data_IF_824807773998
#
_entry.id   IF_824807773998
#
_cell.length_a   1.000
_cell.length_b   1.000
_cell.length_c   1.000
_cell.angle_alpha   90.00
_cell.angle_beta   90.00
_cell.angle_gamma   90.00
#
_symmetry.space_group_name_H-M   'P 1'
#
loop_
_entity.id
_entity.type
_entity.pdbx_description
1 polymer ?
#
# COMPACT_ATOMS: atom_id res chain seq x y z
N UNK A 1 -37.47 -18.48 -10.62
CA UNK A 1 -36.61 -16.94 -9.66
C UNK A 1 -35.42 -17.40 -9.27
N UNK A 2 -34.57 -17.22 -9.86
CA UNK A 2 -33.24 -17.77 -9.33
C UNK A 2 -32.35 -17.07 -8.50
N UNK A 3 -32.45 -17.67 -7.20
CA UNK A 3 -31.92 -17.57 -6.39
C UNK A 3 -30.38 -17.21 -7.08
N UNK A 4 -29.68 -15.77 -6.77
CA UNK A 4 -28.37 -15.22 -7.39
C UNK A 4 -27.57 -15.60 -5.94
N UNK A 5 -26.82 -17.01 -6.39
CA UNK A 5 -25.62 -17.39 -5.25
C UNK A 5 -24.77 -16.00 -5.51
N UNK A 6 -24.63 -15.39 -4.46
CA UNK A 6 -23.51 -14.47 -3.97
C UNK A 6 -22.29 -15.25 -4.35
N UNK A 7 -21.66 -14.51 -4.70
CA UNK A 7 -19.94 -15.37 -5.39
C UNK A 7 -19.35 -15.46 -4.22
N UNK A 8 -19.39 -17.34 -3.63
CA UNK A 8 -18.71 -17.22 -2.52
C UNK A 8 -17.02 -16.97 -2.72
N UNK A 9 -16.24 -16.40 -1.66
CA UNK A 9 -15.42 -16.65 -1.97
C UNK A 9 -14.47 -17.88 -1.93
N UNK A 10 -13.52 -18.19 -2.73
CA UNK A 10 -12.99 -19.44 -2.88
C UNK A 10 -12.44 -20.26 -1.25
N UNK A 11 -11.78 -21.42 -1.01
CA UNK A 11 -10.90 -21.49 -0.21
C UNK A 11 -9.68 -21.04 -0.07
N UNK A 12 -9.34 -21.54 -1.30
CA UNK A 12 -8.09 -20.68 -1.82
C UNK A 12 -7.82 -19.40 -2.25
N UNK A 13 -8.79 -18.51 -2.31
CA UNK A 13 -9.01 -17.02 -2.19
C UNK A 13 -8.39 -16.90 -0.99
N UNK A 14 -9.36 -17.16 0.15
CA UNK A 14 -9.58 -16.82 1.35
C UNK A 14 -8.42 -17.15 2.50
N UNK A 15 -7.44 -18.32 2.21
CA UNK A 15 -6.24 -18.49 2.18
C UNK A 15 -5.42 -17.48 2.12
N UNK A 16 -5.38 -17.03 0.46
CA UNK A 16 -4.11 -15.84 0.10
C UNK A 16 -5.13 -14.98 0.71
N UNK A 17 -5.83 -14.58 0.93
CA UNK A 17 -6.53 -13.01 1.51
C UNK A 17 -5.74 -12.75 2.53
N UNK A 18 -6.06 -14.20 3.59
CA UNK A 18 -5.06 -14.42 5.07
C UNK A 18 -3.57 -14.25 5.24
N UNK A 19 -3.11 -14.57 4.08
CA UNK A 19 -1.66 -14.52 4.02
C UNK A 19 -1.35 -12.90 3.52
N UNK A 20 -2.08 -12.47 2.51
CA UNK A 20 -1.76 -10.82 2.49
C UNK A 20 -2.27 -10.33 3.51
N UNK A 21 -2.73 -10.25 4.38
CA UNK A 21 -3.28 -9.67 6.02
C UNK A 21 -2.27 -9.88 6.28
N UNK A 22 -1.54 -11.43 6.81
CA UNK A 22 -0.91 -11.15 7.88
C UNK A 22 0.83 -10.63 6.76
N UNK A 23 0.50 -10.51 6.12
CA UNK A 23 2.36 -9.78 5.33
C UNK A 23 1.86 -8.20 6.03
N UNK A 24 0.87 -7.75 5.66
CA UNK A 24 0.60 -6.15 6.19
C UNK A 24 0.29 -5.71 7.57
N UNK A 25 0.11 -7.10 8.52
CA UNK A 25 -0.30 -6.57 9.67
C UNK A 25 1.36 -7.31 10.66
N UNK A 26 1.93 -8.07 10.47
CA UNK A 26 2.70 -9.22 11.18
C UNK A 26 4.14 -8.90 10.31
N UNK A 27 4.05 -9.67 9.16
CA UNK A 27 5.07 -9.86 8.70
C UNK A 27 6.42 -8.34 8.49
N UNK A 28 5.69 -7.60 7.56
CA UNK A 28 5.82 -6.50 7.43
C UNK A 28 6.32 -5.45 8.80
N UNK A 29 5.13 -5.14 9.35
CA UNK A 29 5.87 -4.49 11.14
C UNK A 29 6.99 -4.91 11.72
N UNK A 30 7.00 -6.46 11.40
CA UNK A 30 8.28 -6.91 12.33
C UNK A 30 9.71 -7.05 11.64
N UNK A 31 9.63 -7.14 10.08
CA UNK A 31 10.88 -6.98 9.42
C UNK A 31 11.16 -4.90 9.66
N UNK A 32 10.52 -4.26 10.04
CA UNK A 32 10.54 -3.13 10.82
C UNK A 32 11.16 -2.57 11.99
N UNK A 33 11.00 -3.75 12.89
CA UNK A 33 10.78 -3.53 13.92
C UNK A 33 12.52 -4.30 13.97
N UNK A 34 12.75 -5.42 13.37
CA UNK A 34 14.05 -5.83 13.34
C UNK A 34 14.97 -4.92 12.70
N UNK A 35 14.67 -3.93 11.80
CA UNK A 35 15.71 -3.06 11.58
C UNK A 35 16.03 -1.99 12.78
N UNK A 36 14.42 -1.37 12.91
CA UNK A 36 15.28 -0.24 13.96
C UNK A 36 16.00 -1.32 15.78
N UNK A 37 15.81 -2.27 16.07
CA UNK A 37 16.61 -3.17 16.46
C UNK A 37 18.14 -3.09 16.53
N UNK A 38 17.97 -3.18 14.86
CA UNK A 38 19.73 -3.59 14.35
C UNK A 38 20.41 -2.27 14.85
N UNK A 39 19.35 -0.79 14.71
CA UNK A 39 20.48 0.53 14.71
C UNK A 39 20.51 0.99 16.27
N UNK A 40 19.36 0.25 16.80
CA UNK A 40 19.58 0.66 18.57
C UNK A 40 20.78 0.03 18.97
N UNK A 41 20.85 -1.55 18.62
CA UNK A 41 22.19 -2.28 18.88
C UNK A 41 23.29 -1.80 18.58
N UNK A 42 23.53 -1.35 17.28
CA UNK A 42 24.48 -0.49 16.45
C UNK A 42 25.10 0.68 17.35
N UNK A 43 24.35 1.23 17.53
CA UNK A 43 24.32 2.78 18.35
C UNK A 43 25.19 2.24 20.01
N UNK A 44 24.25 1.50 20.45
CA UNK A 44 24.67 1.02 21.71
C UNK A 44 26.11 0.38 22.08
N UNK A 45 26.31 -0.57 20.93
CA UNK A 45 27.82 -0.81 20.73
C UNK A 45 28.64 0.45 20.51
N UNK A 46 28.22 1.14 19.94
CA UNK A 46 29.49 2.48 19.58
C UNK A 46 29.21 3.12 21.66
N UNK A 47 28.37 3.81 21.73
CA UNK A 47 28.14 3.66 23.10
C UNK A 47 29.42 3.26 24.04
N UNK A 48 29.24 2.23 24.06
CA UNK A 48 30.39 0.96 24.80
C UNK A 48 31.43 1.23 24.24
N UNK A 49 31.81 1.24 23.21
CA UNK A 49 33.71 1.34 22.54
C UNK A 49 34.14 3.08 23.05
N UNK A 50 33.34 4.03 23.08
CA UNK A 50 33.31 5.05 23.40
C UNK A 50 33.90 5.33 25.31
N UNK A 51 33.00 4.45 25.60
CA UNK A 51 33.01 4.73 27.03
C UNK A 51 34.66 3.94 27.81
N UNK A 52 35.07 3.50 26.67
CA UNK A 52 36.64 2.60 27.06
C UNK A 52 37.37 3.67 26.77
N UNK A 53 36.83 4.27 25.90
CA UNK A 53 38.58 5.56 25.19
C UNK A 53 38.90 6.88 25.87
N UNK A 54 39.81 7.37 26.62
CA UNK A 54 40.20 7.87 27.62
C UNK A 54 39.80 9.28 26.89
N UNK A 55 39.14 9.69 26.37
CA UNK A 55 39.08 11.12 25.64
C UNK A 55 38.09 12.31 26.03
N UNK A 56 36.92 12.07 26.74
CA UNK A 56 35.39 12.17 27.42
C UNK A 56 35.44 13.17 28.24
N UNK A 57 35.05 14.45 28.49
CA UNK A 57 34.83 15.00 29.65
C UNK A 57 33.86 14.56 30.67
N UNK A 58 33.65 14.71 31.35
CA UNK A 58 32.81 14.26 32.89
C UNK A 58 31.24 14.72 31.83
N UNK A 59 30.91 15.82 31.33
CA UNK A 59 29.78 16.35 30.97
C UNK A 59 29.52 15.27 29.45
N UNK A 60 30.20 14.91 29.13
CA UNK A 60 30.47 13.79 27.71
C UNK A 60 29.74 12.29 28.05
N UNK A 61 30.73 11.76 28.86
CA UNK A 61 29.96 10.91 30.47
C UNK A 61 28.89 10.51 30.72
N UNK A 62 28.47 11.83 31.16
CA UNK A 62 27.09 12.11 31.73
C UNK A 62 25.89 11.80 30.33
N UNK A 63 26.04 12.58 29.66
CA UNK A 63 25.22 12.79 28.03
C UNK A 63 25.44 10.86 27.51
N UNK A 64 26.38 10.28 27.12
CA UNK A 64 26.62 8.91 27.05
C UNK A 64 25.98 8.16 27.66
N UNK A 65 26.01 8.08 29.31
CA UNK A 65 25.03 7.59 30.14
C UNK A 65 23.65 7.40 29.74
N UNK A 66 23.07 9.01 29.65
CA UNK A 66 21.45 9.00 28.81
C UNK A 66 21.28 8.63 28.11
N UNK A 67 22.15 8.68 26.99
CA UNK A 67 21.97 8.49 25.62
C UNK A 67 21.65 6.80 26.17
N UNK A 68 23.03 6.18 26.20
CA UNK A 68 22.75 4.24 26.87
C UNK A 68 21.25 4.35 27.56
N UNK A 69 20.91 4.67 28.82
CA UNK A 69 19.47 4.44 29.00
C UNK A 69 18.68 4.33 28.13
N UNK A 70 18.13 5.79 27.59
CA UNK A 70 17.30 5.91 26.23
C UNK A 70 17.72 4.78 25.51
N UNK A 71 18.43 4.09 24.92
CA UNK A 71 18.38 2.96 23.48
C UNK A 71 18.15 1.77 24.52
N UNK A 72 18.95 1.36 25.65
CA UNK A 72 18.40 0.37 26.18
C UNK A 72 16.71 0.14 26.42
N UNK A 73 16.07 1.36 26.64
CA UNK A 73 14.78 1.40 26.81
C UNK A 73 13.93 1.33 25.69
N UNK A 74 14.46 1.68 24.82
CA UNK A 74 14.09 1.70 23.41
C UNK A 74 14.37 -0.07 22.81
N UNK A 75 15.30 -0.52 22.92
CA UNK A 75 15.50 -1.98 22.38
C UNK A 75 14.45 -2.66 23.28
N UNK A 76 14.57 -2.46 24.80
CA UNK A 76 13.39 -3.34 25.40
C UNK A 76 11.83 -2.92 24.66
N UNK A 77 11.66 -1.85 24.42
CA UNK A 77 10.01 -1.77 23.96
C UNK A 77 9.98 -2.27 22.62
N UNK A 78 10.95 -2.02 21.62
CA UNK A 78 11.05 -3.01 20.17
C UNK A 78 10.66 -4.44 20.66
N UNK A 79 11.84 -5.05 21.46
CA UNK A 79 11.96 -6.21 21.37
C UNK A 79 10.62 -7.30 22.21
N UNK A 80 9.57 -6.27 22.93
CA UNK A 80 8.75 -6.63 23.49
C UNK A 80 7.27 -5.89 22.19
N UNK A 81 7.50 -5.47 21.57
CA UNK A 81 6.31 -5.28 20.06
C UNK A 81 6.39 -6.29 19.24
N UNK A 82 8.08 -6.66 18.94
CA UNK A 82 8.42 -7.70 18.40
C UNK A 82 7.84 -9.21 18.71
N UNK A 83 8.14 -9.52 20.14
CA UNK A 83 7.50 -10.70 20.47
C UNK A 83 6.14 -10.85 20.17
N UNK A 84 4.94 -9.90 20.70
CA UNK A 84 3.65 -9.43 20.11
C UNK A 84 3.49 -9.87 18.80
N UNK A 85 4.30 -9.51 18.19
CA UNK A 85 3.63 -10.05 16.66
C UNK A 85 3.69 -11.03 16.71
N UNK A 86 4.99 -12.32 17.31
CA UNK A 86 5.37 -13.96 16.64
C UNK A 86 4.66 -14.73 17.71
N UNK A 87 3.92 -13.97 18.70
CA UNK A 87 2.81 -14.85 19.56
C UNK A 87 1.57 -14.86 19.09
N UNK A 88 1.22 -14.09 17.93
CA UNK A 88 -0.11 -14.01 17.68
C UNK A 88 -0.59 -15.10 17.17
N UNK A 89 -1.52 -15.54 17.58
CA UNK A 89 -2.38 -17.34 17.02
C UNK A 89 -3.18 -16.62 16.23
N UNK A 90 -3.04 -17.32 14.77
CA UNK A 90 -4.10 -17.50 13.68
C UNK A 90 -5.52 -17.16 14.00
N UNK A 91 -5.91 -17.14 15.08
CA UNK A 91 -7.26 -16.63 15.75
C UNK A 91 -7.30 -15.15 15.65
N UNK A 92 -6.35 -14.71 15.87
CA UNK A 92 -6.06 -13.28 16.00
C UNK A 92 -6.08 -12.60 15.35
N UNK A 93 -5.64 -12.89 13.87
CA UNK A 93 -5.19 -12.15 12.64
C UNK A 93 -6.25 -11.57 11.89
N UNK A 94 -7.34 -11.70 12.25
CA UNK A 94 -8.46 -11.17 11.96
C UNK A 94 -8.97 -9.49 13.22
N UNK A 95 -8.46 -9.65 14.21
CA UNK A 95 -8.74 -8.54 15.24
C UNK A 95 -7.19 -7.13 14.76
N UNK A 96 -6.43 -7.80 14.04
CA UNK A 96 -5.06 -6.88 13.86
C UNK A 96 -5.76 -5.58 12.60
N UNK A 97 -4.92 -4.61 12.61
CA UNK A 97 -5.34 -4.03 11.86
C UNK A 97 -4.43 -3.42 10.58
N UNK A 98 -4.17 -3.03 9.54
CA UNK A 98 -3.30 -2.60 8.20
C UNK A 98 -2.90 -1.25 8.87
N UNK A 99 -1.59 -0.85 9.40
CA UNK A 99 -1.29 0.72 9.26
C UNK A 99 -1.05 1.18 8.22
N UNK A 100 -1.32 2.55 8.48
CA UNK A 100 -0.37 3.55 7.25
C UNK A 100 1.46 2.91 7.01
N UNK A 101 2.08 2.68 8.25
CA UNK A 101 3.28 2.66 8.14
C UNK A 101 3.63 0.97 7.41
N UNK A 102 2.77 0.19 7.90
CA UNK A 102 2.57 -0.85 7.27
C UNK A 102 2.43 -0.47 5.22
N UNK A 103 1.75 0.15 5.38
CA UNK A 103 1.62 0.22 3.62
C UNK A 103 2.95 1.08 3.17
N UNK A 104 3.12 2.01 3.70
CA UNK A 104 4.22 2.85 3.30
C UNK A 104 5.47 1.71 3.03
N UNK A 105 5.71 0.81 3.90
CA UNK A 105 6.85 -0.25 3.77
C UNK A 105 6.69 -1.27 2.47
N UNK A 106 5.80 -1.32 2.61
CA UNK A 106 4.71 -2.70 1.44
C UNK A 106 5.44 -1.88 0.10
N UNK A 107 5.00 -0.31 -0.11
CA UNK A 107 5.00 0.31 -1.12
C UNK A 107 6.47 0.44 -1.53
N UNK A 108 7.40 0.78 -0.55
CA UNK A 108 8.94 0.75 -0.63
C UNK A 108 9.04 -0.40 -1.12
N UNK A 109 9.13 -1.90 -0.62
CA UNK A 109 9.75 -3.19 -0.82
C UNK A 109 9.69 -3.57 -2.53
N UNK A 110 7.87 -2.58 -2.62
CA UNK A 110 7.73 -3.52 -4.13
C UNK A 110 8.41 -2.73 -5.50
N UNK A 111 9.72 -1.46 -4.62
CA UNK A 111 9.60 -0.73 -5.73
C UNK A 111 8.91 0.67 -5.98
N UNK A 112 7.76 0.74 -5.91
CA UNK A 112 7.39 1.99 -5.66
C UNK A 112 6.77 2.64 -5.01
N UNK A 113 7.51 3.59 -4.12
CA UNK A 113 7.48 4.31 -2.91
C UNK A 113 6.04 5.36 -3.28
N UNK A 114 5.51 5.44 -1.79
CA UNK A 114 4.53 6.43 -2.10
C UNK A 114 4.33 7.46 -0.74
N UNK A 115 4.25 8.59 -1.09
CA UNK A 115 4.50 10.14 -0.01
C UNK A 115 3.08 9.34 0.93
N UNK A 116 3.26 9.87 2.29
CA UNK A 116 2.13 9.73 3.31
C UNK A 116 1.02 9.98 3.34
N UNK A 117 0.64 11.39 2.70
CA UNK A 117 -0.41 11.88 2.13
C UNK A 117 -1.22 10.56 1.06
N UNK A 118 -0.44 9.94 0.22
CA UNK A 118 -1.63 9.16 -0.90
C UNK A 118 -1.98 8.05 -0.53
N UNK A 119 -0.76 7.60 0.84
CA UNK A 119 -1.44 6.20 1.85
C UNK A 119 -2.17 6.48 2.65
N UNK A 120 -2.42 7.80 3.12
CA UNK A 120 -3.38 7.81 3.91
C UNK A 120 -5.07 7.93 2.98
N UNK A 121 -4.75 8.60 1.61
CA UNK A 121 -5.54 8.80 1.06
C UNK A 121 -6.11 7.19 0.61
N UNK A 122 -5.23 6.28 0.16
CA UNK A 122 -5.75 4.69 0.26
C UNK A 122 -6.22 4.34 1.22
N UNK A 123 -5.91 4.68 2.68
CA UNK A 123 -6.51 3.86 3.73
C UNK A 123 -8.44 4.64 3.40
N UNK A 124 -8.56 6.22 3.53
CA UNK A 124 -9.38 6.70 3.73
C UNK A 124 -10.43 6.16 2.58
N UNK A 125 -10.41 5.60 1.37
CA UNK A 125 -11.28 4.97 0.65
C UNK A 125 -11.48 3.44 0.91
N UNK A 126 -11.16 3.11 1.66
CA UNK A 126 -11.54 1.75 2.96
C UNK A 126 -11.97 1.38 4.21
N UNK A 127 -11.58 2.72 4.65
CA UNK A 127 -11.47 2.69 6.43
C UNK A 127 -13.09 3.05 6.65
N UNK A 128 -14.24 2.20 6.78
CA UNK A 128 -15.32 2.58 7.13
C UNK A 128 -15.93 3.30 8.45
N UNK A 129 -14.94 2.76 9.53
CA UNK A 129 -14.89 2.65 11.18
C UNK A 129 -13.87 4.05 11.27
N UNK A 130 -13.58 4.97 10.39
CA UNK A 130 -12.63 5.94 10.69
C UNK A 130 -11.26 6.30 11.72
N UNK A 131 -11.10 4.58 12.13
CA UNK A 131 -10.10 4.61 13.01
C UNK A 131 -8.73 4.94 12.38
N UNK A 132 -8.65 4.95 11.23
CA UNK A 132 -7.43 5.57 10.57
C UNK A 132 -6.28 4.05 9.92
N UNK A 133 -7.01 2.83 10.47
CA UNK A 133 -6.17 1.78 10.06
C UNK A 133 -7.30 0.65 9.24
N UNK A 134 -6.52 -0.42 8.54
CA UNK A 134 -8.09 -1.17 7.60
C UNK A 134 -8.01 -2.34 8.34
N UNK A 135 -9.73 -2.67 8.82
CA UNK A 135 -9.59 -3.91 9.85
C UNK A 135 -9.93 -5.47 8.60
N UNK A 136 -9.75 -6.78 8.73
CA UNK A 136 -10.12 -7.76 8.35
C UNK A 136 -10.83 -7.62 6.89
N UNK A 137 -12.47 -6.87 8.32
CA UNK A 137 -13.71 -6.75 7.23
C UNK A 137 -13.91 -5.62 6.71
N UNK A 138 -13.30 -4.41 6.71
CA UNK A 138 -13.13 -3.77 5.60
C UNK A 138 -11.99 -4.12 4.80
N UNK A 139 -10.76 -4.70 4.68
CA UNK A 139 -9.78 -5.10 3.89
C UNK A 139 -10.40 -6.26 3.07
N UNK A 140 -11.34 -7.01 3.04
CA UNK A 140 -11.72 -8.18 2.51
C UNK A 140 -13.63 -7.37 1.51
N UNK A 141 -14.02 -6.79 2.45
CA UNK A 141 -15.03 -5.88 1.86
C UNK A 141 -14.42 -5.12 0.63
N UNK A 142 -13.23 -4.55 0.63
CA UNK A 142 -12.95 -3.32 -0.33
C UNK A 142 -12.33 -4.32 -1.31
N UNK A 143 -11.67 -5.57 -1.10
CA UNK A 143 -11.28 -7.08 -2.07
C UNK A 143 -12.53 -7.20 -2.76
N UNK A 144 -13.14 -7.69 -2.64
CA UNK A 144 -14.99 -8.30 -3.12
C UNK A 144 -15.43 -7.06 -4.42
N UNK A 145 -15.33 -5.79 -3.57
CA UNK A 145 -16.00 -4.67 -4.63
C UNK A 145 -15.60 -4.46 -5.77
N UNK A 146 -13.86 -4.82 -5.64
CA UNK A 146 -12.84 -3.97 -6.87
C UNK A 146 -13.14 -5.44 -7.28
N UNK A 147 -13.20 -6.79 -6.73
CA UNK A 147 -13.16 -7.83 -7.68
C UNK A 147 -14.45 -7.96 -8.55
N UNK A 148 -15.62 -7.62 -8.27
CA UNK A 148 -16.79 -7.39 -9.38
C UNK A 148 -16.94 -6.47 -9.91
N UNK A 149 -16.18 -5.01 -9.71
CA UNK A 149 -16.12 -3.83 -10.59
C UNK A 149 -15.69 -3.92 -11.55
N UNK A 150 -16.74 -3.75 -12.52
CA UNK A 150 -16.81 -3.81 -13.80
C UNK A 150 -16.13 -2.31 -14.78
N UNK A 151 -17.04 -1.29 -14.04
CA UNK A 151 -17.23 -0.11 -14.41
C UNK A 151 -15.58 0.76 -14.42
N UNK A 152 -14.96 0.18 -13.56
CA UNK A 152 -13.61 0.51 -13.49
C UNK A 152 -13.17 2.07 -12.36
N UNK A 153 -14.21 2.07 -12.11
CA UNK A 153 -14.88 3.59 -10.86
C UNK A 153 -13.95 3.15 -9.49
N UNK A 154 -14.11 1.93 -9.16
CA UNK A 154 -13.98 1.63 -7.92
C UNK A 154 -12.42 1.99 -7.62
N UNK A 155 -12.14 2.46 -6.11
CA UNK A 155 -10.80 2.75 -5.87
C UNK A 155 -9.85 1.30 -6.03
N UNK A 156 -8.67 1.30 -6.93
CA UNK A 156 -8.35 -0.44 -6.86
C UNK A 156 -6.56 -0.42 -6.24
N UNK A 157 -6.56 0.70 -5.35
CA UNK A 157 -4.72 0.49 -5.30
C UNK A 157 -4.61 -0.42 -4.48
N UNK A 158 -5.70 -0.86 -3.19
CA UNK A 158 -5.13 -1.73 -2.58
C UNK A 158 -5.36 -3.13 -2.69
N UNK A 159 -6.37 -3.34 -3.74
CA UNK A 159 -7.05 -4.53 -4.51
C UNK A 159 -5.15 -4.77 -5.36
N UNK A 160 -4.85 -3.91 -6.21
CA UNK A 160 -3.86 -4.21 -6.92
C UNK A 160 -2.83 -4.71 -5.93
N UNK A 161 -2.35 -3.98 -5.05
CA UNK A 161 -1.46 -4.36 -4.15
C UNK A 161 -1.70 -6.03 -3.65
N UNK A 162 -2.52 -5.89 -2.91
CA UNK A 162 -3.20 -7.45 -2.40
C UNK A 162 -3.26 -8.35 -3.43
N UNK A 163 -3.31 -8.30 -4.76
CA UNK A 163 -3.36 -9.24 -5.81
C UNK A 163 -1.73 -9.63 -6.05
N UNK A 164 -1.15 -8.67 -5.90
CA UNK A 164 0.31 -8.55 -6.34
C UNK A 164 0.72 -9.48 -5.33
N UNK A 165 0.57 -9.10 -3.81
CA UNK A 165 1.19 -10.12 -2.67
C UNK A 165 0.67 -11.67 -2.50
N UNK A 166 -0.62 -12.11 -2.95
CA UNK A 166 -1.04 -13.11 -3.63
C UNK A 166 -0.01 -14.10 -4.28
N UNK A 167 0.81 -13.60 -4.62
CA UNK A 167 1.58 -14.40 -5.29
C UNK A 167 2.87 -13.72 -4.92
N UNK A 168 3.43 -12.43 -5.15
CA UNK A 168 4.79 -12.52 -4.47
C UNK A 168 4.70 -12.49 -2.61
N UNK A 169 4.98 -13.70 -2.19
CA UNK A 169 4.59 -14.08 -0.40
C UNK A 169 6.30 -13.42 -0.12
N UNK A 170 7.43 -13.19 -0.43
CA UNK A 170 8.60 -12.68 0.43
C UNK A 170 8.32 -11.20 0.15
N UNK A 171 7.77 -10.27 -0.69
CA UNK A 171 7.79 -9.27 -1.19
C UNK A 171 9.02 -8.60 -1.97
N UNK A 172 9.43 -9.80 -2.84
CA UNK A 172 10.53 -8.86 -3.39
C UNK A 172 10.06 -8.18 -4.30
N UNK A 173 9.06 -7.17 -4.76
CA UNK A 173 8.62 -6.65 -5.97
C UNK A 173 8.35 -7.78 -7.22
N UNK A 174 8.59 -8.55 -7.74
CA UNK A 174 8.73 -9.65 -8.12
C UNK A 174 7.71 -10.42 -8.20
N UNK A 175 6.90 -11.02 -9.34
CA UNK A 175 6.36 -12.22 -9.38
C UNK A 175 6.81 -12.93 -10.73
N UNK A 176 6.78 -14.07 -10.81
CA UNK A 176 6.89 -14.76 -11.95
C UNK A 176 5.73 -14.11 -13.19
N UNK A 177 6.09 -14.88 -14.79
CA UNK A 177 4.71 -14.49 -15.64
C UNK A 177 3.59 -15.60 -15.20
N UNK A 178 3.59 -16.86 -15.00
CA UNK A 178 2.90 -17.87 -13.95
C UNK A 178 1.85 -17.37 -13.39
N UNK A 179 2.86 -16.74 -12.14
CA UNK A 179 1.89 -16.21 -10.89
C UNK A 179 1.37 -15.00 -11.62
N UNK A 180 1.43 -13.99 -12.38
CA UNK A 180 0.66 -13.37 -13.11
C UNK A 180 -0.50 -13.29 -13.71
N UNK A 181 -0.11 -14.76 -14.53
CA UNK A 181 -1.54 -15.38 -15.05
C UNK A 181 -2.37 -15.51 -14.42
N UNK A 182 -1.68 -16.41 -13.10
CA UNK A 182 -2.89 -16.84 -12.46
C UNK A 182 -3.46 -15.36 -11.29
N UNK A 183 -2.92 -13.90 -10.93
CA UNK A 183 -3.73 -13.03 -10.87
C UNK A 183 -4.89 -12.72 -11.75
N UNK A 184 -4.33 -12.66 -12.84
CA UNK A 184 -5.58 -12.29 -14.17
C UNK A 184 -6.17 -13.22 -13.93
N UNK A 185 -6.33 -14.27 -13.62
CA UNK A 185 -7.44 -15.53 -13.25
C UNK A 185 -8.69 -14.55 -12.61
N UNK A 186 -7.95 -14.76 -11.51
CA UNK A 186 -8.78 -14.01 -10.45
C UNK A 186 -9.99 -13.00 -10.64
N UNK A 187 -9.52 -12.02 -11.32
CA UNK A 187 -10.36 -10.85 -12.24
C UNK A 187 -11.29 -11.07 -13.31
N UNK A 188 -10.68 -11.62 -14.00
CA UNK A 188 -10.85 -12.31 -15.83
C UNK A 188 -11.59 -13.46 -15.92
N UNK A 189 -11.45 -14.24 -15.43
CA UNK A 189 -11.42 -15.79 -15.49
C UNK A 189 -10.89 -16.43 -17.00
N UNK A 190 -11.43 -16.84 -17.82
CA UNK A 190 -10.92 -17.47 -18.85
C UNK A 190 -10.58 -17.00 -19.96
N UNK A 191 -10.31 -15.33 -19.60
CA UNK A 191 -10.20 -14.57 -20.78
C UNK A 191 -8.58 -13.94 -19.85
N UNK A 192 -8.32 -14.32 -18.97
CA UNK A 192 -6.58 -14.10 -18.42
C UNK A 192 -5.72 -14.09 -19.87
N UNK A 193 -6.37 -15.13 -20.60
CA UNK A 193 -4.72 -14.83 -21.51
C UNK A 193 -4.60 -13.65 -22.54
N UNK A 194 -6.10 -13.50 -22.73
CA UNK A 194 -6.19 -11.67 -23.84
C UNK A 194 -5.66 -10.98 -23.16
N UNK A 195 -6.65 -10.46 -21.68
CA UNK A 195 -5.74 -9.41 -20.87
C UNK A 195 -4.45 -9.77 -20.81
N UNK A 196 -3.88 -10.83 -20.66
CA UNK A 196 -1.98 -11.06 -20.29
C UNK A 196 -1.49 -10.41 -21.79
N UNK A 197 -2.15 -10.56 -23.19
CA UNK A 197 -1.63 -9.73 -24.25
C UNK A 197 -1.81 -8.24 -24.45
N UNK A 198 -2.92 -8.19 -23.86
CA UNK A 198 -3.63 -6.53 -23.98
C UNK A 198 -2.81 -5.57 -22.44
N UNK A 199 -2.31 -6.29 -21.63
CA UNK A 199 -1.47 -5.67 -20.49
C UNK A 199 -0.18 -5.38 -21.10
N UNK A 200 0.50 -6.74 -21.67
CA UNK A 200 2.10 -6.86 -21.77
C UNK A 200 2.66 -7.28 -23.22
N UNK A 201 1.47 -7.66 -23.79
CA UNK A 201 1.92 -7.82 -25.41
C UNK A 201 2.16 -9.07 -25.74
N UNK A 202 2.49 -9.53 -26.79
CA UNK A 202 2.86 -10.89 -27.81
C UNK A 202 4.74 -11.15 -27.24
N UNK A 203 5.51 -10.31 -26.82
CA UNK A 203 6.66 -10.26 -27.04
C UNK A 203 7.39 -11.02 -25.53
N UNK A 204 6.38 -11.07 -24.76
CA UNK A 204 6.48 -11.83 -23.57
C UNK A 204 7.00 -13.59 -23.92
N UNK A 205 6.66 -13.92 -25.09
CA UNK A 205 7.20 -15.37 -25.49
C UNK A 205 8.37 -15.34 -26.06
N UNK A 206 9.64 -14.79 -26.65
CA UNK A 206 10.58 -14.76 -26.99
C UNK A 206 12.04 -14.36 -26.44
N UNK A 207 11.70 -14.57 -24.85
CA UNK A 207 13.03 -13.77 -23.90
C UNK A 207 12.72 -15.17 -23.29
N UNK A 208 13.71 -16.40 -23.31
CA UNK A 208 13.66 -17.20 -22.39
C UNK A 208 14.30 -16.60 -21.05
N UNK A 209 14.25 -17.01 -19.68
CA UNK A 209 14.41 -17.99 -18.87
C UNK A 209 13.74 -17.56 -17.62
N UNK A 210 13.18 -16.40 -16.90
CA UNK A 210 12.65 -15.77 -15.61
C UNK A 210 12.42 -14.73 -15.92
N UNK A 211 10.78 -14.28 -16.71
CA UNK A 211 10.13 -13.31 -16.83
C UNK A 211 9.79 -12.91 -15.86
N UNK A 212 9.99 -11.88 -14.74
CA UNK A 212 9.63 -11.76 -13.86
C UNK A 212 9.03 -10.55 -13.96
N UNK A 213 7.25 -10.45 -13.51
CA UNK A 213 6.73 -8.67 -13.60
C UNK A 213 7.09 -7.96 -12.75
N UNK A 214 7.42 -6.62 -12.46
CA UNK A 214 7.46 -6.15 -11.39
C UNK A 214 6.37 -5.43 -10.91
N UNK A 215 6.18 -4.60 -9.59
CA UNK A 215 5.03 -4.34 -9.27
C UNK A 215 4.28 -3.05 -10.07
N UNK A 216 5.38 -2.80 -10.44
CA UNK A 216 5.52 -1.24 -11.01
C UNK A 216 4.86 -1.22 -12.89
N UNK A 217 5.63 -2.77 -13.34
CA UNK A 217 4.52 -2.63 -14.54
C UNK A 217 3.53 -3.23 -14.55
N UNK A 218 3.60 -4.26 -13.74
CA UNK A 218 1.77 -4.72 -12.99
C UNK A 218 0.66 -3.42 -13.08
N UNK A 219 1.40 -2.26 -12.23
CA UNK A 219 0.28 -1.31 -11.98
C UNK A 219 0.08 -0.56 -13.72
N UNK A 220 1.18 0.08 -13.82
CA UNK A 220 1.09 0.59 -15.22
C UNK A 220 0.41 0.18 -16.30
N UNK A 221 0.47 -1.62 -16.76
CA UNK A 221 -0.45 -1.93 -17.48
C UNK A 221 -1.79 -1.76 -17.04
N UNK A 222 -2.45 -2.37 -15.60
CA UNK A 222 -3.58 -2.58 -15.61
C UNK A 222 -4.09 -0.70 -15.92
N UNK A 223 -3.84 0.32 -15.36
CA UNK A 223 -4.14 2.09 -15.26
C UNK A 223 -4.32 2.13 -16.91
N UNK A 224 -3.77 1.64 -17.69
CA UNK A 224 -3.76 1.97 -19.29
C UNK A 224 -5.03 1.12 -19.65
N UNK A 225 -4.94 -0.27 -19.24
CA UNK A 225 -6.61 -1.15 -19.16
C UNK A 225 -7.40 -0.32 -18.95
N UNK A 226 -7.52 0.22 -17.93
CA UNK A 226 -8.46 0.99 -16.66
C UNK A 226 -9.19 1.91 -17.89
N UNK A 227 -7.87 2.60 -18.15
CA UNK A 227 -8.32 3.99 -19.43
C UNK A 227 -9.19 3.68 -20.49
N UNK A 228 -8.66 2.36 -21.37
CA UNK A 228 -9.11 2.57 -22.43
C UNK A 228 -10.79 1.73 -22.63
N UNK A 229 -11.03 1.30 -20.79
CA UNK A 229 -12.42 0.38 -20.42
C UNK A 229 -13.44 1.75 -20.29
N UNK A 230 -12.81 2.28 -19.44
CA UNK A 230 -13.83 3.61 -19.01
C UNK A 230 -14.14 4.32 -20.58
N UNK A 231 -12.88 4.39 -21.29
CA UNK A 231 -13.27 5.24 -22.64
C UNK A 231 -14.30 4.30 -23.60
N UNK A 232 -13.86 3.13 -23.48
CA UNK A 232 -14.77 2.05 -23.98
C UNK A 232 -16.27 2.15 -23.80
N UNK A 233 -16.39 2.68 -22.47
CA UNK A 233 -17.95 2.80 -21.76
C UNK A 233 -18.51 3.76 -22.08
N UNK A 234 -17.50 4.72 -22.76
CA UNK A 234 -18.28 5.84 -22.97
C UNK A 234 -18.55 7.41 -21.19
N UNK A 235 -18.06 6.65 -20.79
CA UNK A 235 -18.20 7.19 -19.23
C UNK A 235 -17.14 8.31 -19.14
N UNK A 236 -16.62 8.55 -20.28
CA UNK A 236 -16.13 10.09 -19.79
C UNK A 236 -16.06 11.12 -20.81
N UNK A 237 -17.28 10.59 -21.69
CA UNK A 237 -18.07 11.81 -22.19
C UNK A 237 -19.32 12.49 -21.28
N UNK A 238 -19.60 11.75 -20.49
CA UNK A 238 -20.39 12.45 -18.89
C UNK A 238 -19.87 13.32 -17.97
N UNK A 239 -18.26 13.17 -17.73
CA UNK A 239 -17.75 13.88 -16.83
C UNK A 239 -17.05 15.32 -17.32
N UNK A 240 -17.21 15.34 -18.47
CA UNK A 240 -17.20 17.10 -18.51
C UNK A 240 -17.99 17.71 -19.15
N UNK A 241 -18.85 17.97 -18.41
CA UNK A 241 -19.72 19.51 -18.63
C UNK A 241 -18.90 20.25 -18.80
N UNK A 242 -19.35 21.29 -19.49
CA UNK A 242 -18.75 22.21 -20.76
C UNK A 242 -18.24 23.23 -19.61
N UNK A 243 -16.76 23.20 -19.45
CA UNK A 243 -16.29 24.80 -19.11
C UNK A 243 -15.99 25.06 -21.04
N UNK A 244 -16.95 25.68 -20.94
CA UNK A 244 -17.08 26.45 -22.22
C UNK A 244 -16.22 28.01 -21.43
N UNK A 245 -14.75 27.20 -22.62
CA UNK A 245 -13.30 28.88 -22.45
C UNK A 245 -14.12 29.82 -22.90
N UNK A 246 -14.92 31.00 -22.41
CA UNK A 246 -14.77 32.30 -23.17
C UNK A 246 -13.95 33.15 -22.44
N UNK A 247 -12.49 33.18 -23.85
CA UNK A 247 -11.52 34.22 -23.64
C UNK A 247 -12.32 35.96 -23.09
N UNK A 248 -11.89 36.14 -21.95
CA UNK A 248 -11.84 37.67 -21.77
C UNK A 248 -10.47 38.12 -21.49
N UNK A 249 -10.34 39.24 -21.64
CA UNK A 249 -8.91 39.89 -21.94
C UNK A 249 -8.52 40.46 -20.24
N UNK A 250 -7.51 40.30 -19.69
CA UNK A 250 -7.41 41.28 -18.75
C UNK A 250 -7.20 42.70 -18.98
N UNK A 251 -8.11 43.56 -18.65
CA UNK A 251 -8.05 44.83 -18.45
C UNK A 251 -8.35 45.44 -16.98
N UNK A 252 -7.07 45.60 -16.04
CA UNK A 252 -7.36 46.07 -14.26
C UNK A 252 -8.27 47.42 -14.51
N UNK A 253 -8.70 47.49 -13.84
CA UNK A 253 -9.00 48.42 -13.08
C UNK A 253 -9.41 48.53 -11.59
N UNK A 254 -8.86 49.31 -10.50
CA UNK A 254 -8.93 49.08 -9.34
C UNK A 254 -10.71 50.18 -8.82
N UNK A 255 -11.44 49.41 -8.27
CA UNK A 255 -12.66 50.05 -7.87
C UNK A 255 -12.59 50.17 -6.27
N UNK A 256 -12.07 51.81 -6.23
CA UNK A 256 -11.80 52.24 -4.58
C UNK A 256 -13.18 51.44 -3.58
N UNK A 257 -13.05 51.23 -2.38
CA UNK A 257 -13.95 51.21 -1.51
C UNK A 257 -13.75 52.58 -1.03
N UNK A 258 -15.65 52.86 -0.89
CA UNK A 258 -16.24 54.04 -0.69
C UNK A 258 -17.76 53.36 0.36
N UNK A 259 -17.24 53.55 1.78
CA UNK A 259 -18.33 53.66 2.31
C UNK A 259 -19.27 54.46 2.45
N UNK A 260 -20.65 54.47 2.75
CA UNK A 260 -21.65 55.31 2.80
C UNK A 260 -22.33 55.56 4.24
N UNK A 261 -21.81 56.92 5.09
CA UNK A 261 -21.83 57.72 6.20
C UNK A 261 -23.29 58.12 5.80
N UNK A 262 -24.22 57.48 6.76
CA UNK A 262 -25.77 58.85 6.81
C UNK A 262 -26.62 57.88 7.92
N UNK A 263 -26.30 58.29 9.35
CA UNK A 263 -27.00 59.76 9.58
C UNK A 263 -28.40 59.86 10.42
#
# INVERSE_FOLDING_TARGET
MDAATSPQESLEEHILLQRVFRIFTIDIPEKRLARKLQVVESKLAELYQVSFSDGVDAKGHELNQRERKRLEELKEAYGKEKLKLRYAQDDMLTSRRVTKEALVDVFEKLGMPRPASDVDDLIWEVNDSLDGTVSWDEFKRSFVRCKHDKTCLEPTDLFHVTCFLMYDRECSGKVSTDDAMHMLFLKYGNHMEDEMEALFGKELKEDEFVMSLTFKQYVDALERRRIETIDKLGLVGKMTGKRSMGARPMTGSLAKVTAPLSS
#
